data_IF_173862673887
#
_entry.id   IF_173862673887
#
_cell.length_a   1.000
_cell.length_b   1.000
_cell.length_c   1.000
_cell.angle_alpha   90.00
_cell.angle_beta   90.00
_cell.angle_gamma   90.00
#
_symmetry.space_group_name_H-M   'P 1'
#
loop_
_entity.id
_entity.type
_entity.pdbx_description
1 polymer ?
#
# COMPACT_ATOMS: atom_id res chain seq x y z
N UNK A 1 -12.22 -33.38 -28.74
CA UNK A 1 -13.76 -33.55 -28.44
C UNK A 1 -14.31 -33.95 -27.15
N UNK A 2 -13.90 -33.01 -26.05
CA UNK A 2 -14.47 -32.59 -24.74
C UNK A 2 -14.10 -31.38 -24.17
N UNK A 3 -15.18 -30.95 -24.60
CA UNK A 3 -15.73 -29.81 -24.10
C UNK A 3 -15.45 -29.03 -22.66
N UNK A 4 -15.59 -27.76 -22.90
CA UNK A 4 -16.02 -26.63 -22.09
C UNK A 4 -15.29 -25.89 -20.70
N UNK A 5 -15.29 -24.58 -21.14
CA UNK A 5 -14.86 -23.84 -19.95
C UNK A 5 -14.31 -23.52 -18.64
N UNK A 6 -13.24 -22.76 -18.82
CA UNK A 6 -12.11 -22.61 -17.89
C UNK A 6 -12.32 -20.95 -18.12
N UNK A 7 -13.84 -20.24 -17.66
CA UNK A 7 -14.08 -18.61 -17.15
C UNK A 7 -13.38 -18.67 -15.86
N UNK A 8 -12.02 -17.57 -16.64
CA UNK A 8 -11.14 -16.82 -15.31
C UNK A 8 -11.94 -15.25 -15.65
N UNK A 9 -12.96 -14.88 -15.73
CA UNK A 9 -13.30 -13.76 -15.23
C UNK A 9 -12.45 -12.93 -13.79
N UNK A 10 -11.75 -11.96 -14.23
CA UNK A 10 -11.99 -11.14 -13.30
C UNK A 10 -10.31 -10.48 -13.10
N UNK A 11 -10.67 -9.43 -14.08
CA UNK A 11 -9.39 -7.94 -13.45
C UNK A 11 -10.96 -6.66 -13.80
N UNK A 12 -12.05 -7.07 -13.17
CA UNK A 12 -12.57 -5.58 -12.77
C UNK A 12 -11.74 -4.55 -11.98
N UNK A 13 -10.62 -3.83 -12.63
CA UNK A 13 -9.73 -2.72 -11.67
C UNK A 13 -11.17 -1.68 -11.28
N UNK A 14 -11.29 -2.02 -10.04
CA UNK A 14 -12.67 -1.04 -9.20
C UNK A 14 -11.07 0.00 -8.84
N UNK A 15 -10.54 1.13 -9.30
CA UNK A 15 -9.98 1.85 -8.37
C UNK A 15 -10.74 2.08 -7.22
N UNK A 16 -9.99 1.68 -5.77
CA UNK A 16 -10.94 1.75 -4.54
C UNK A 16 -11.19 3.52 -4.69
N UNK A 17 -12.45 3.70 -4.63
CA UNK A 17 -13.06 5.17 -4.63
C UNK A 17 -12.42 5.75 -2.79
N UNK A 18 -11.92 6.63 -3.60
CA UNK A 18 -10.90 7.30 -2.38
C UNK A 18 -11.62 8.20 -1.91
N UNK A 19 -12.27 7.37 -0.68
CA UNK A 19 -12.90 8.19 0.65
C UNK A 19 -12.66 9.63 0.62
N UNK A 20 -13.39 10.77 0.55
CA UNK A 20 -13.35 12.04 1.45
C UNK A 20 -13.46 11.84 3.08
N UNK A 21 -12.27 12.59 3.95
CA UNK A 21 -12.95 12.06 4.68
C UNK A 21 -14.14 12.80 5.70
N UNK A 22 -14.51 11.78 6.64
CA UNK A 22 -15.21 11.84 7.16
C UNK A 22 -16.00 13.61 7.18
N UNK A 23 -14.77 14.43 8.04
CA UNK A 23 -14.97 15.29 8.60
C UNK A 23 -15.18 16.46 7.55
N UNK A 24 -14.62 16.22 6.38
CA UNK A 24 -14.44 17.29 5.33
C UNK A 24 -16.15 17.06 4.52
N UNK A 25 -17.14 15.71 4.47
CA UNK A 25 -17.90 15.48 4.32
C UNK A 25 -19.44 16.35 4.71
N UNK A 26 -18.78 16.46 6.22
CA UNK A 26 -19.99 17.13 7.22
C UNK A 26 -19.77 18.26 7.29
N UNK A 27 -18.35 19.03 6.78
CA UNK A 27 -17.94 20.28 6.49
C UNK A 27 -18.92 21.10 5.32
N UNK A 28 -18.93 19.57 4.07
CA UNK A 28 -19.14 19.77 2.81
C UNK A 28 -20.30 19.98 3.33
N UNK A 29 -21.12 19.62 3.47
CA UNK A 29 -22.94 19.12 4.14
C UNK A 29 -23.43 20.56 4.97
N UNK A 30 -22.47 20.80 5.63
CA UNK A 30 -22.89 22.30 6.36
C UNK A 30 -22.33 23.62 5.81
N UNK A 31 -21.82 23.33 4.69
CA UNK A 31 -21.53 24.15 3.58
C UNK A 31 -23.00 24.49 2.69
N UNK A 32 -23.55 23.38 2.16
CA UNK A 32 -24.44 23.53 1.43
C UNK A 32 -25.58 24.03 1.79
N UNK A 33 -26.12 23.95 3.77
CA UNK A 33 -27.19 24.46 4.36
C UNK A 33 -26.59 26.15 4.31
N UNK A 34 -25.85 26.35 3.58
CA UNK A 34 -25.60 28.12 3.65
C UNK A 34 -26.26 28.82 2.62
N UNK A 35 -27.16 30.17 2.51
CA UNK A 35 -27.33 30.83 1.57
C UNK A 35 -26.40 31.17 0.57
N UNK A 36 -26.86 31.11 -0.76
CA UNK A 36 -26.23 31.05 -2.15
C UNK A 36 -25.15 32.11 -2.06
N UNK A 37 -24.75 32.97 -1.68
CA UNK A 37 -23.61 34.16 -1.68
C UNK A 37 -22.40 33.20 -1.10
N UNK A 38 -22.68 33.34 0.42
CA UNK A 38 -21.94 32.68 1.43
C UNK A 38 -21.21 31.06 0.74
N UNK A 39 -21.89 30.24 0.33
CA UNK A 39 -21.79 29.09 -0.25
C UNK A 39 -20.70 29.40 -1.44
N UNK A 40 -21.09 29.99 -2.67
CA UNK A 40 -20.38 30.11 -3.95
C UNK A 40 -19.21 30.87 -3.64
N UNK A 41 -18.67 31.65 -2.25
CA UNK A 41 -17.36 32.25 -1.90
C UNK A 41 -16.33 31.07 -1.35
N UNK A 42 -17.11 30.56 -0.82
CA UNK A 42 -16.43 29.39 0.02
C UNK A 42 -16.02 28.05 -0.99
N UNK A 43 -17.12 27.67 -1.73
CA UNK A 43 -17.01 26.29 -2.28
C UNK A 43 -15.43 26.36 -2.94
N UNK A 44 -14.90 27.44 -3.64
CA UNK A 44 -13.74 27.13 -4.75
C UNK A 44 -12.59 26.43 -3.38
N UNK A 45 -12.76 26.94 -2.43
CA UNK A 45 -11.51 27.25 -0.87
C UNK A 45 -12.30 25.50 0.07
N UNK A 46 -13.05 24.91 -0.20
CA UNK A 46 -13.53 23.67 0.29
C UNK A 46 -13.13 22.76 -1.27
N UNK A 47 -13.24 22.95 -2.60
CA UNK A 47 -13.19 22.48 -3.05
C UNK A 47 -11.36 21.77 -2.96
N UNK A 48 -10.50 22.72 -3.19
CA UNK A 48 -9.47 22.21 -3.07
C UNK A 48 -8.53 21.97 -1.86
N UNK A 49 -9.53 21.85 -0.61
CA UNK A 49 -8.99 21.75 0.91
C UNK A 49 -9.13 19.81 0.56
N UNK A 50 -10.44 19.48 0.23
CA UNK A 50 -10.90 18.45 -0.18
C UNK A 50 -9.97 17.53 -0.96
N UNK A 51 -9.65 18.32 -2.45
CA UNK A 51 -8.74 17.61 -3.15
C UNK A 51 -7.24 17.32 -2.76
N UNK A 52 -6.77 18.77 -2.02
CA UNK A 52 -5.50 18.41 -1.04
C UNK A 52 -5.48 17.44 -0.18
N UNK A 53 -6.58 16.68 0.76
CA UNK A 53 -6.38 16.12 1.87
C UNK A 53 -6.97 14.76 1.43
N UNK A 54 -7.48 14.46 -0.14
CA UNK A 54 -7.36 13.03 -0.79
C UNK A 54 -6.22 12.43 -1.39
N UNK A 55 -5.10 13.51 -1.97
CA UNK A 55 -4.24 13.48 -2.20
C UNK A 55 -3.26 12.97 -1.53
N UNK A 56 -3.25 13.97 -0.34
CA UNK A 56 -2.15 13.82 0.83
C UNK A 56 -2.42 12.04 0.97
N UNK A 57 -3.72 11.74 1.47
CA UNK A 57 -4.18 10.89 1.88
C UNK A 57 -3.54 9.00 0.91
N UNK A 58 -3.37 9.32 0.17
CA UNK A 58 -3.12 9.05 -1.06
C UNK A 58 -1.63 8.57 -1.12
N UNK A 59 -0.93 10.02 -0.83
CA UNK A 59 0.66 9.56 -1.27
C UNK A 59 1.17 9.02 0.41
N UNK A 60 0.20 9.34 1.74
CA UNK A 60 0.58 8.79 2.61
C UNK A 60 0.39 6.98 2.31
N UNK A 61 -0.72 6.14 2.08
CA UNK A 61 -1.07 4.94 1.59
C UNK A 61 -0.20 4.54 1.01
N UNK A 62 0.62 4.97 -0.34
CA UNK A 62 1.74 4.57 -1.03
C UNK A 62 2.75 4.30 -0.58
N UNK A 63 3.10 5.48 0.52
CA UNK A 63 4.36 5.38 1.22
C UNK A 63 4.31 4.05 2.25
N UNK A 64 3.01 3.96 3.24
CA UNK A 64 2.79 2.89 3.95
C UNK A 64 3.12 1.74 3.22
N UNK A 65 2.32 1.56 2.17
CA UNK A 65 2.19 0.17 1.25
C UNK A 65 3.94 -0.02 1.31
N UNK A 66 4.75 0.92 0.62
CA UNK A 66 5.95 0.60 0.06
C UNK A 66 6.97 0.51 1.67
N UNK A 67 6.66 1.24 2.54
CA UNK A 67 7.63 0.54 3.95
C UNK A 67 6.93 -0.72 4.54
N UNK A 68 6.08 -0.96 4.33
CA UNK A 68 5.27 -2.37 4.56
C UNK A 68 6.02 -3.33 4.11
N UNK A 69 6.21 -3.44 2.49
CA UNK A 69 6.95 -3.84 1.35
C UNK A 69 8.79 -3.94 1.67
N UNK A 70 8.84 -2.90 2.32
CA UNK A 70 10.47 -3.14 2.47
C UNK A 70 10.90 -3.79 3.57
N UNK A 71 10.16 -3.46 4.77
CA UNK A 71 10.02 -4.61 5.86
C UNK A 71 9.75 -6.17 5.55
N UNK A 72 8.92 -6.25 4.75
CA UNK A 72 9.19 -7.49 4.47
C UNK A 72 10.61 -8.21 3.40
N UNK A 73 10.66 -7.65 2.70
CA UNK A 73 12.25 -7.55 2.08
C UNK A 73 13.11 -7.78 2.88
N UNK A 74 13.45 -6.68 3.73
CA UNK A 74 14.23 -6.52 5.16
C UNK A 74 14.77 -8.39 5.39
N UNK A 75 13.18 -9.14 5.77
CA UNK A 75 12.81 -10.24 6.88
C UNK A 75 13.52 -11.47 5.86
N UNK A 76 13.18 -10.59 4.50
CA UNK A 76 13.55 -12.25 3.47
C UNK A 76 15.25 -12.14 3.94
N UNK A 77 15.76 -10.83 3.59
CA UNK A 77 17.27 -10.88 3.28
C UNK A 77 18.10 -11.38 4.64
N UNK A 78 17.33 -11.24 5.85
CA UNK A 78 18.08 -11.33 7.42
C UNK A 78 17.78 -13.05 6.82
N UNK A 79 16.86 -13.60 6.74
CA UNK A 79 16.22 -15.13 6.66
C UNK A 79 17.71 -15.56 5.67
N UNK A 80 17.42 -15.26 4.69
CA UNK A 80 18.85 -15.77 3.22
C UNK A 80 19.92 -15.42 4.23
N UNK A 81 20.08 -14.46 4.43
CA UNK A 81 21.49 -14.38 5.52
C UNK A 81 21.88 -15.45 6.77
N UNK A 82 20.81 -15.54 7.32
CA UNK A 82 21.21 -16.69 7.99
C UNK A 82 21.42 -18.43 7.58
N UNK A 83 20.79 -18.58 6.59
CA UNK A 83 20.55 -19.89 5.96
C UNK A 83 22.02 -20.12 5.32
N UNK A 84 22.76 -19.23 4.42
CA UNK A 84 23.81 -19.10 3.77
C UNK A 84 24.89 -18.85 5.06
N UNK A 85 24.93 -18.39 6.21
CA UNK A 85 25.64 -18.44 7.42
C UNK A 85 25.90 -19.99 7.67
N UNK A 86 24.50 -20.50 8.19
CA UNK A 86 24.37 -21.97 8.39
C UNK A 86 24.84 -23.24 6.96
N UNK A 87 24.74 -22.86 6.16
CA UNK A 87 25.55 -23.44 4.86
C UNK A 87 26.75 -23.66 5.29
N UNK A 88 27.44 -22.42 5.22
CA UNK A 88 28.89 -21.95 5.29
C UNK A 88 29.23 -22.75 6.30
N UNK A 89 28.65 -22.67 7.91
CA UNK A 89 29.35 -23.24 8.74
C UNK A 89 29.62 -24.80 8.66
N UNK A 90 28.43 -25.08 8.06
CA UNK A 90 28.05 -26.98 7.92
C UNK A 90 29.16 -27.48 7.04
N UNK A 91 29.82 -26.69 6.03
CA UNK A 91 30.84 -26.63 5.00
C UNK A 91 32.38 -26.52 5.66
N UNK A 92 32.40 -25.65 6.58
CA UNK A 92 33.82 -25.37 7.66
C UNK A 92 33.88 -26.90 8.46
N UNK A 93 32.77 -27.20 8.94
CA UNK A 93 33.07 -27.78 9.64
C UNK A 93 33.14 -29.59 9.10
N UNK A 94 32.80 -29.93 8.29
CA UNK A 94 32.78 -31.33 7.01
C UNK A 94 34.19 -31.07 6.90
N UNK A 95 35.32 -30.09 6.36
CA UNK A 95 36.09 -29.83 5.72
C UNK A 95 37.21 -29.82 7.17
N UNK A 96 36.98 -29.84 7.98
CA UNK A 96 37.61 -29.64 9.67
C UNK A 96 37.64 -31.56 9.58
N UNK A 97 36.25 -32.20 9.50
CA UNK A 97 36.24 -33.41 9.69
C UNK A 97 37.14 -33.84 8.71
N UNK A 98 37.15 -33.87 7.17
CA UNK A 98 37.88 -34.32 6.27
C UNK A 98 39.72 -33.94 6.53
N UNK A 99 40.12 -33.74 7.14
CA UNK A 99 41.64 -32.83 7.66
C UNK A 99 42.12 -32.14 6.45
N UNK A 100 41.24 -31.46 6.13
CA UNK A 100 41.71 -30.14 4.90
C UNK A 100 42.38 -29.09 5.34
N UNK A 101 42.11 -29.14 7.42
CA UNK A 101 42.59 -27.77 7.63
C UNK A 101 43.07 -28.62 8.85
#
# INVERSE_FOLDING_TARGET
MHDSAAQSKSSDNVKPVEEVPQELLELTEAIRALPERYRDAVAPALARVTESSTRRRRILKLVQEALAQLRLDMKYLVFDLEATRRERDEYREKLEQDGQL
#
